data_IF_850540384016
#
_entry.id   IF_850540384016
#
_cell.length_a   1.000
_cell.length_b   1.000
_cell.length_c   1.000
_cell.angle_alpha   90.00
_cell.angle_beta   90.00
_cell.angle_gamma   90.00
#
_symmetry.space_group_name_H-M   'P 1'
#
loop_
_entity.id
_entity.type
_entity.pdbx_description
1 polymer ?
#
# COMPACT_ATOMS: atom_id res chain seq x y z
N UNK A 1 18.24 17.40 -13.19
CA UNK A 1 18.11 16.59 -13.40
C UNK A 1 16.52 16.20 -13.49
N UNK A 2 15.86 17.00 -13.43
CA UNK A 2 14.20 16.66 -14.48
C UNK A 2 14.86 17.20 -15.74
N UNK A 3 14.04 16.65 -16.80
CA UNK A 3 14.53 17.30 -18.03
C UNK A 3 13.39 18.55 -18.88
N UNK A 4 13.99 19.57 -18.81
CA UNK A 4 13.20 20.67 -19.12
C UNK A 4 12.26 20.86 -20.47
N UNK A 5 12.40 20.07 -21.59
CA UNK A 5 12.21 19.71 -22.76
C UNK A 5 11.88 18.45 -22.95
N UNK A 6 11.60 18.00 -24.73
CA UNK A 6 10.80 16.70 -25.31
C UNK A 6 9.82 15.67 -24.25
N UNK A 7 9.83 14.42 -24.76
CA UNK A 7 9.00 13.62 -23.92
C UNK A 7 8.97 13.37 -22.36
N UNK A 8 10.06 13.32 -22.14
CA UNK A 8 10.24 13.37 -20.52
C UNK A 8 10.07 14.68 -19.77
N UNK A 9 9.46 15.93 -20.26
CA UNK A 9 9.38 17.27 -19.44
C UNK A 9 8.87 17.37 -18.32
N UNK A 10 9.61 17.40 -16.86
CA UNK A 10 9.28 17.73 -15.54
C UNK A 10 9.46 16.43 -14.71
N UNK A 11 9.80 15.25 -15.65
CA UNK A 11 10.35 13.69 -15.23
C UNK A 11 12.19 14.13 -15.11
N UNK A 12 12.84 13.23 -14.26
CA UNK A 12 13.89 12.51 -14.20
C UNK A 12 14.33 11.00 -15.77
N UNK A 13 14.85 11.74 -16.64
CA UNK A 13 14.74 10.23 -17.26
C UNK A 13 15.38 9.02 -16.94
N UNK A 14 16.34 9.16 -16.44
CA UNK A 14 17.36 8.22 -16.01
C UNK A 14 16.43 6.98 -15.13
N UNK A 15 15.96 7.93 -14.06
CA UNK A 15 14.59 6.91 -13.45
C UNK A 15 13.90 6.62 -14.54
N UNK A 16 12.81 7.39 -14.96
CA UNK A 16 11.39 6.85 -15.79
C UNK A 16 12.03 6.09 -16.78
N UNK A 17 13.22 5.95 -17.65
CA UNK A 17 13.37 4.84 -18.40
C UNK A 17 13.91 3.76 -17.60
N UNK A 18 14.83 3.96 -16.87
CA UNK A 18 15.47 2.67 -15.53
C UNK A 18 14.45 1.98 -15.48
N UNK A 19 13.14 2.21 -14.77
CA UNK A 19 12.14 1.96 -13.86
C UNK A 19 10.77 1.35 -15.25
N UNK A 20 10.91 1.73 -16.30
CA UNK A 20 9.51 1.00 -17.45
C UNK A 20 10.70 0.26 -17.90
N UNK A 21 11.99 0.26 -18.11
CA UNK A 21 12.93 -0.74 -18.25
C UNK A 21 12.65 -2.47 -17.87
N UNK A 22 12.85 -1.68 -16.33
CA UNK A 22 13.02 -3.18 -15.21
C UNK A 22 11.22 -3.92 -15.40
N UNK A 23 10.10 -2.73 -15.86
CA UNK A 23 8.92 -3.54 -15.93
C UNK A 23 8.30 -3.73 -17.43
N UNK A 24 9.09 -3.70 -18.13
CA UNK A 24 8.91 -3.95 -19.47
C UNK A 24 9.74 -5.54 -19.70
N UNK A 25 10.98 -5.71 -19.15
CA UNK A 25 11.56 -6.45 -19.33
C UNK A 25 10.93 -7.57 -18.37
N UNK A 26 10.60 -7.57 -16.89
CA UNK A 26 9.51 -8.58 -16.37
C UNK A 26 8.34 -8.50 -16.89
N UNK A 27 7.20 -8.12 -17.43
CA UNK A 27 6.33 -8.22 -18.37
C UNK A 27 6.69 -9.02 -19.67
N UNK A 28 7.54 -8.81 -19.90
CA UNK A 28 7.98 -9.60 -21.42
C UNK A 28 8.26 -11.03 -21.14
N UNK A 29 9.16 -11.38 -19.81
CA UNK A 29 10.26 -12.91 -19.21
C UNK A 29 8.68 -13.66 -19.25
N UNK A 30 7.75 -12.65 -17.99
CA UNK A 30 6.76 -13.20 -17.37
C UNK A 30 5.30 -13.92 -18.47
N UNK A 31 5.47 -13.13 -19.92
CA UNK A 31 4.37 -13.50 -20.60
C UNK A 31 5.52 -14.40 -21.61
N UNK A 32 6.42 -14.49 -21.97
CA UNK A 32 7.05 -16.01 -22.60
C UNK A 32 7.87 -16.83 -21.85
N UNK A 33 8.13 -17.27 -20.59
CA UNK A 33 8.53 -18.04 -19.80
C UNK A 33 7.96 -18.39 -18.29
N UNK A 34 6.08 -18.35 -18.30
CA UNK A 34 5.59 -17.85 -17.58
C UNK A 34 5.42 -18.81 -16.41
N UNK A 35 6.00 -20.57 -16.63
CA UNK A 35 6.05 -21.17 -15.55
C UNK A 35 7.24 -21.01 -15.29
N UNK A 36 8.28 -20.98 -15.88
CA UNK A 36 10.07 -20.82 -15.39
C UNK A 36 10.25 -19.71 -14.40
N UNK A 37 9.30 -18.72 -14.55
CA UNK A 37 9.31 -17.34 -13.94
C UNK A 37 8.47 -17.25 -12.77
N UNK A 38 7.54 -18.24 -12.49
CA UNK A 38 6.43 -18.81 -11.50
C UNK A 38 7.34 -19.75 -10.54
N UNK A 39 8.44 -20.63 -11.15
CA UNK A 39 8.99 -21.39 -10.76
C UNK A 39 10.03 -20.71 -10.18
N UNK A 40 10.97 -20.09 -10.32
CA UNK A 40 12.05 -19.08 -10.09
C UNK A 40 11.59 -18.29 -9.00
N UNK A 41 10.47 -17.45 -9.07
CA UNK A 41 9.58 -16.83 -8.06
C UNK A 41 9.35 -17.92 -6.55
N UNK A 42 9.13 -18.79 -6.86
CA UNK A 42 8.28 -19.48 -5.59
C UNK A 42 9.76 -20.36 -5.11
N UNK A 43 10.74 -20.28 -5.66
CA UNK A 43 12.00 -21.50 -5.16
C UNK A 43 12.80 -19.80 -4.18
N UNK A 44 12.81 -18.13 -4.76
CA UNK A 44 13.38 -16.99 -4.48
C UNK A 44 12.32 -16.81 -3.54
N UNK A 45 11.31 -17.01 -2.93
CA UNK A 45 10.20 -16.72 -1.77
C UNK A 45 10.79 -17.98 -0.82
N UNK A 46 10.73 -19.44 -1.34
CA UNK A 46 11.44 -20.10 -0.29
C UNK A 46 12.79 -19.78 0.34
N UNK A 47 13.71 -19.88 -0.38
CA UNK A 47 14.74 -19.22 -0.09
C UNK A 47 14.68 -18.21 1.06
N UNK A 48 14.43 -17.15 0.70
CA UNK A 48 14.13 -16.30 2.19
C UNK A 48 13.54 -16.29 2.99
N UNK A 49 12.35 -17.02 2.84
CA UNK A 49 11.78 -17.28 4.00
C UNK A 49 12.53 -18.66 5.05
N UNK A 50 12.79 -19.51 4.23
CA UNK A 50 13.98 -20.81 4.83
C UNK A 50 14.75 -19.99 6.00
N UNK A 51 15.33 -18.93 5.74
CA UNK A 51 16.40 -18.25 6.18
C UNK A 51 16.20 -17.12 6.87
N UNK A 52 15.42 -16.06 6.76
CA UNK A 52 15.47 -14.24 7.12
C UNK A 52 14.04 -14.52 7.44
N UNK A 53 12.79 -15.60 7.79
CA UNK A 53 11.45 -15.44 7.71
C UNK A 53 11.25 -14.74 9.95
N UNK A 54 12.57 -15.41 10.31
CA UNK A 54 12.79 -14.56 11.54
C UNK A 54 13.21 -12.92 11.58
N UNK A 55 13.91 -12.52 10.76
CA UNK A 55 14.35 -11.00 10.46
C UNK A 55 13.09 -10.38 9.99
N UNK A 56 12.52 -10.82 8.82
CA UNK A 56 10.96 -10.19 8.55
C UNK A 56 10.48 -9.86 9.59
N UNK A 57 9.76 -10.80 10.34
CA UNK A 57 9.39 -10.56 11.92
C UNK A 57 9.45 -9.51 12.71
N UNK A 58 10.61 -9.85 12.96
CA UNK A 58 11.75 -8.97 13.59
C UNK A 58 11.83 -7.85 12.94
N UNK A 59 11.61 -7.42 11.31
CA UNK A 59 12.13 -5.92 10.78
C UNK A 59 10.63 -5.18 11.27
N UNK A 60 9.66 -5.62 11.10
CA UNK A 60 7.96 -5.28 10.75
C UNK A 60 7.47 -4.92 12.77
N UNK A 61 7.67 -6.36 13.08
CA UNK A 61 7.44 -5.87 14.79
C UNK A 61 8.29 -4.92 15.40
N UNK A 62 9.72 -4.71 15.09
CA UNK A 62 10.78 -3.22 15.80
C UNK A 62 10.12 -2.22 14.80
N UNK A 63 9.77 -2.01 13.37
CA UNK A 63 9.01 -0.82 12.85
C UNK A 63 8.20 -0.29 13.72
N UNK A 64 6.96 -1.18 13.92
CA UNK A 64 5.74 -1.06 14.66
C UNK A 64 6.54 -0.59 16.25
N UNK A 65 7.05 -1.20 16.89
CA UNK A 65 7.71 -0.85 18.22
C UNK A 65 8.32 0.88 18.05
N UNK A 66 9.15 1.11 17.27
CA UNK A 66 10.24 2.52 16.72
C UNK A 66 8.49 3.47 16.71
N UNK A 67 7.43 3.10 15.72
CA UNK A 67 6.71 3.96 15.56
C UNK A 67 6.11 4.25 17.18
N UNK A 68 5.37 3.42 17.69
CA UNK A 68 4.68 3.59 19.09
C UNK A 68 5.76 4.29 20.04
N UNK A 69 7.51 3.90 19.83
CA UNK A 69 8.08 5.20 20.70
C UNK A 69 7.70 6.44 20.44
N UNK A 70 8.21 6.83 18.82
CA UNK A 70 8.12 8.24 18.12
C UNK A 70 6.83 8.78 18.88
N UNK A 71 5.41 8.17 18.83
CA UNK A 71 4.48 8.69 19.02
C UNK A 71 4.48 9.22 20.74
N UNK A 72 4.43 8.14 21.64
CA UNK A 72 4.71 8.38 23.16
C UNK A 72 5.94 9.27 23.06
N UNK A 73 7.06 9.77 22.54
CA UNK A 73 8.12 10.31 22.94
C UNK A 73 8.07 11.75 22.71
N UNK A 74 9.44 12.89 22.90
CA UNK A 74 9.35 14.02 22.84
C UNK A 74 9.56 14.37 20.83
N UNK A 75 9.15 12.84 19.96
CA UNK A 75 9.55 13.42 18.49
C UNK A 75 8.00 13.41 18.08
N UNK A 76 7.03 13.03 19.20
CA UNK A 76 5.37 12.67 18.40
C UNK A 76 5.01 14.15 18.48
N UNK A 77 5.50 15.23 19.54
CA UNK A 77 4.88 16.92 19.22
C UNK A 77 5.74 17.50 17.99
N UNK A 78 6.55 16.56 17.24
CA UNK A 78 7.37 17.82 16.19
C UNK A 78 6.11 17.56 14.96
N UNK A 79 5.92 18.97 14.53
CA UNK A 79 5.18 19.45 13.62
C UNK A 79 6.10 18.40 12.05
N UNK A 80 5.16 17.73 11.35
CA UNK A 80 5.76 17.64 9.99
C UNK A 80 5.43 18.52 8.97
N UNK A 81 6.42 20.12 8.96
CA UNK A 81 6.54 21.05 8.23
C UNK A 81 6.81 22.14 9.05
N UNK A 82 7.25 23.56 8.67
CA UNK A 82 7.05 24.57 9.40
C UNK A 82 6.98 24.76 11.22
N UNK A 83 7.11 25.31 11.75
CA UNK A 83 6.82 25.39 13.23
C UNK A 83 5.54 26.55 13.17
N UNK A 84 5.73 27.60 12.37
CA UNK A 84 4.06 28.48 12.18
C UNK A 84 3.40 27.78 11.96
N UNK A 85 3.53 26.83 10.78
CA UNK A 85 2.40 26.06 10.05
C UNK A 85 1.23 25.87 10.79
N UNK A 86 0.02 25.20 10.12
CA UNK A 86 -0.89 24.42 11.03
C UNK A 86 -1.86 23.24 9.54
N UNK A 87 -2.17 22.42 10.04
CA UNK A 87 -3.23 21.49 8.83
C UNK A 87 -4.04 23.46 8.37
N UNK A 88 -4.98 23.05 5.67
CA UNK A 88 -5.77 22.63 4.55
C UNK A 88 -6.89 21.14 5.27
N UNK A 89 -6.61 19.85 5.34
CA UNK A 89 -7.70 19.05 5.73
C UNK A 89 -8.04 19.15 7.10
N UNK A 90 -9.34 19.27 7.58
CA UNK A 90 -9.88 19.64 8.84
C UNK A 90 -9.38 17.72 9.44
N UNK A 91 -8.96 17.25 10.72
CA UNK A 91 -9.25 16.08 11.25
C UNK A 91 -9.88 15.28 11.03
N UNK A 92 -11.19 15.73 10.47
CA UNK A 92 -12.33 14.43 9.96
C UNK A 92 -12.14 14.20 8.59
N UNK A 93 -11.60 14.89 7.77
CA UNK A 93 -11.69 15.33 6.31
C UNK A 93 -10.29 14.23 5.90
N UNK A 94 -9.34 14.41 6.76
CA UNK A 94 -7.92 13.67 6.81
C UNK A 94 -8.38 12.07 7.44
N UNK A 95 -8.93 11.63 8.41
CA UNK A 95 -9.54 10.47 8.60
C UNK A 95 -10.27 9.66 7.49
N UNK A 96 -11.41 10.51 6.59
CA UNK A 96 -11.89 9.91 5.46
C UNK A 96 -10.96 9.64 4.38
N UNK A 97 -10.17 10.23 4.32
CA UNK A 97 -8.88 9.98 3.13
C UNK A 97 -7.73 9.20 3.12
N UNK A 98 -7.19 8.80 4.75
CA UNK A 98 -6.56 7.55 5.60
C UNK A 98 -7.52 6.36 5.25
N UNK A 99 -8.59 5.98 5.37
CA UNK A 99 -9.46 5.29 4.93
C UNK A 99 -9.77 5.26 3.47
N UNK A 100 -9.97 6.28 2.67
CA UNK A 100 -10.01 6.16 0.95
C UNK A 100 -8.84 5.48 0.35
N UNK A 101 -7.76 5.33 0.53
CA UNK A 101 -6.48 4.63 0.37
C UNK A 101 -6.77 3.42 1.16
N UNK A 102 -6.42 3.03 2.42
CA UNK A 102 -6.55 2.10 3.24
C UNK A 102 -7.28 1.08 2.52
N UNK A 103 -8.77 1.22 2.09
CA UNK A 103 -9.60 0.46 1.57
C UNK A 103 -9.18 0.18 -0.11
N UNK A 104 -8.83 -1.14 -0.56
CA UNK A 104 -8.35 -1.06 -1.88
C UNK A 104 -9.01 -2.62 -2.34
N UNK A 105 -8.86 -3.19 -3.46
CA UNK A 105 -9.18 -4.42 -4.00
C UNK A 105 -8.77 -5.59 -2.83
N UNK A 106 -8.19 -5.53 -2.40
CA UNK A 106 -6.97 -6.65 -1.59
C UNK A 106 -7.93 -6.64 -0.35
N UNK A 107 -8.57 -5.51 0.32
CA UNK A 107 -9.23 -5.76 1.68
C UNK A 107 -10.77 -6.46 1.52
N UNK A 108 -11.38 -5.91 -0.14
CA UNK A 108 -13.21 -7.10 -0.14
C UNK A 108 -12.53 -8.27 -0.53
N UNK A 109 -11.00 -8.65 -1.08
CA UNK A 109 -11.08 -10.16 -1.36
C UNK A 109 -10.58 -10.85 -0.09
N UNK A 110 -9.82 -10.24 1.13
CA UNK A 110 -9.12 -11.33 2.05
C UNK A 110 -10.15 -10.72 3.17
N UNK A 111 -10.86 -9.95 3.57
CA UNK A 111 -11.39 -10.12 4.25
C UNK A 111 -12.81 -11.06 4.97
N UNK A 112 -12.98 -11.80 3.74
CA UNK A 112 -13.15 -12.62 3.74
C UNK A 112 -13.10 -14.40 3.03
N UNK A 113 -11.72 -14.01 2.42
CA UNK A 113 -11.34 -15.00 2.01
C UNK A 113 -10.17 -15.44 3.20
N UNK A 114 -9.41 -14.77 4.05
CA UNK A 114 -8.37 -15.07 4.94
C UNK A 114 -9.27 -15.46 5.86
N UNK A 115 -10.29 -14.96 6.28
CA UNK A 115 -10.56 -15.44 7.70
C UNK A 115 -10.98 -17.35 7.68
N UNK A 116 -11.52 -17.20 6.99
CA UNK A 116 -12.49 -18.53 5.98
C UNK A 116 -11.52 -19.85 5.58
N UNK A 117 -9.80 -18.97 4.84
CA UNK A 117 -8.81 -19.37 5.27
C UNK A 117 -7.94 -20.45 6.47
N UNK A 118 -7.98 -19.55 7.24
CA UNK A 118 -7.17 -19.73 8.83
C UNK A 118 -8.05 -20.75 9.75
N UNK A 119 -9.60 -20.48 9.09
CA UNK A 119 -10.60 -21.42 9.94
C UNK A 119 -10.79 -22.53 9.60
N UNK A 120 -10.29 -23.30 8.43
CA UNK A 120 -10.21 -24.42 7.43
C UNK A 120 -8.89 -24.76 8.18
N UNK A 121 -7.87 -24.15 7.75
CA UNK A 121 -6.51 -24.53 8.72
C UNK A 121 -5.45 -23.86 9.02
N UNK A 122 -4.91 -23.74 10.40
CA UNK A 122 -3.95 -23.18 10.93
C UNK A 122 -3.35 -23.76 12.23
N UNK A 123 -2.24 -23.92 12.41
CA UNK A 123 -1.42 -24.79 13.10
C UNK A 123 -1.47 -24.63 14.73
N UNK A 124 -1.87 -23.66 15.14
CA UNK A 124 -2.71 -23.46 16.65
C UNK A 124 -3.83 -24.37 17.35
N UNK A 125 -5.08 -23.95 15.86
CA UNK A 125 -6.11 -25.17 16.58
C UNK A 125 -6.51 -25.50 15.23
N UNK A 126 -6.54 -26.95 15.68
CA UNK A 126 -6.70 -27.83 13.75
C UNK A 126 -8.22 -28.29 14.14
N UNK A 127 -8.77 -28.18 13.34
CA UNK A 127 -10.43 -28.32 12.58
C UNK A 127 -11.01 -27.12 13.03
N UNK A 128 -12.59 -27.50 12.67
CA UNK A 128 -13.56 -26.38 12.22
C UNK A 128 -14.21 -26.14 13.45
N UNK A 129 -13.40 -25.93 14.44
CA UNK A 129 -13.78 -25.60 15.86
C UNK A 129 -14.32 -23.98 16.34
N UNK A 130 -14.76 -23.62 17.22
CA UNK A 130 -15.01 -22.15 17.58
C UNK A 130 -13.46 -21.86 18.18
N UNK A 131 -12.77 -22.79 18.56
CA UNK A 131 -11.45 -21.78 18.62
C UNK A 131 -10.62 -21.59 17.96
N UNK A 132 -10.75 -22.51 16.82
CA UNK A 132 -9.78 -22.16 15.81
C UNK A 132 -11.08 -20.83 14.60
N UNK A 133 -12.27 -20.44 14.95
CA UNK A 133 -12.41 -19.24 14.06
C UNK A 133 -12.19 -18.43 14.76
N UNK A 134 -12.40 -18.19 16.43
CA UNK A 134 -11.52 -17.19 17.16
C UNK A 134 -9.80 -17.10 16.74
N UNK A 135 -9.39 -17.80 16.90
CA UNK A 135 -7.77 -18.07 16.05
C UNK A 135 -7.96 -17.75 14.59
N UNK A 136 -8.63 -18.05 13.92
CA UNK A 136 -8.89 -17.35 12.78
C UNK A 136 -8.95 -15.84 12.37
N UNK A 137 -10.07 -14.95 13.41
CA UNK A 137 -9.80 -13.91 13.73
C UNK A 137 -8.70 -12.99 13.99
N UNK A 138 -7.91 -13.95 14.73
CA UNK A 138 -6.57 -13.67 15.50
C UNK A 138 -5.66 -13.32 14.67
N UNK A 139 -5.64 -14.09 13.66
CA UNK A 139 -4.59 -14.28 12.88
C UNK A 139 -4.67 -13.09 11.71
N UNK A 140 -6.16 -13.06 11.06
CA UNK A 140 -6.54 -11.92 10.24
C UNK A 140 -6.31 -9.96 10.77
N UNK A 141 -6.65 -10.45 12.15
CA UNK A 141 -6.11 -8.48 12.72
C UNK A 141 -4.72 -8.61 12.86
N UNK A 142 -3.71 -9.61 12.54
CA UNK A 142 -2.52 -9.28 12.68
C UNK A 142 -1.83 -8.87 11.08
N UNK A 143 -2.41 -9.74 10.38
CA UNK A 143 -2.27 -9.11 8.91
C UNK A 143 -3.22 -7.55 8.66
N UNK A 144 -4.24 -7.36 9.20
CA UNK A 144 -4.68 -6.38 8.66
C UNK A 144 -4.80 -5.18 9.51
N UNK A 145 -4.41 -5.40 10.86
CA UNK A 145 -4.31 -4.61 12.13
C UNK A 145 -2.49 -3.89 12.08
N UNK A 146 -1.87 -3.45 12.94
CA UNK A 146 -1.24 -2.37 12.94
C UNK A 146 0.63 -2.73 12.77
N UNK A 147 0.96 -4.16 11.80
CA UNK A 147 1.68 -4.33 11.70
C UNK A 147 1.65 -3.69 9.64
N UNK A 148 1.43 -4.26 9.01
CA UNK A 148 1.56 -3.53 7.46
C UNK A 148 1.37 -1.91 7.71
N UNK A 149 0.54 -1.51 8.96
CA UNK A 149 0.27 0.03 9.13
C UNK A 149 1.33 0.70 9.44
N UNK A 150 1.86 -0.25 10.06
CA UNK A 150 3.46 0.32 10.43
C UNK A 150 4.70 0.64 9.43
N UNK A 151 4.46 -0.34 8.38
CA UNK A 151 5.22 -0.10 7.01
C UNK A 151 5.35 1.13 6.44
N UNK A 152 3.90 1.01 6.13
CA UNK A 152 2.90 2.39 5.52
C UNK A 152 3.25 3.70 5.91
N UNK A 153 3.01 3.73 7.58
CA UNK A 153 3.38 4.75 8.30
C UNK A 153 4.89 5.46 8.73
N UNK A 154 6.02 4.14 8.12
CA UNK A 154 7.15 4.75 8.33
C UNK A 154 7.83 5.46 7.15
N UNK A 155 7.33 4.80 5.77
CA UNK A 155 7.65 5.09 4.98
C UNK A 155 7.14 6.54 4.34
N UNK A 156 5.89 7.15 4.61
CA UNK A 156 4.72 8.30 4.85
C UNK A 156 5.51 9.26 6.04
N UNK A 157 5.79 8.80 6.67
CA UNK A 157 6.44 9.84 8.17
C UNK A 157 7.84 10.07 7.54
N UNK A 158 8.57 9.10 6.74
CA UNK A 158 10.24 9.49 6.53
C UNK A 158 10.33 10.75 4.78
N UNK A 159 8.74 10.45 4.00
CA UNK A 159 8.86 11.29 3.12
C UNK A 159 8.17 12.56 3.59
N UNK A 160 7.73 12.34 4.53
CA UNK A 160 6.99 13.77 5.05
C UNK A 160 8.15 14.09 5.81
N UNK A 161 8.43 13.91 6.76
CA UNK A 161 9.53 14.50 7.42
C UNK A 161 10.38 15.37 6.20
N UNK A 162 11.39 14.58 5.40
CA UNK A 162 12.21 15.10 4.58
C UNK A 162 11.81 16.10 3.33
N UNK A 163 10.65 15.81 2.84
CA UNK A 163 10.03 17.02 1.84
C UNK A 163 9.89 18.03 2.49
N UNK A 164 8.76 17.88 3.75
CA UNK A 164 8.33 19.08 4.69
C UNK A 164 8.78 20.36 5.26
N UNK A 165 9.79 19.60 6.44
CA UNK A 165 10.63 19.60 7.45
C UNK A 165 11.87 20.42 6.57
N UNK A 166 12.36 18.95 6.17
CA UNK A 166 14.38 19.52 6.01
C UNK A 166 14.29 19.81 4.06
N UNK A 167 12.91 20.21 3.66
CA UNK A 167 12.82 20.75 2.36
C UNK A 167 13.01 20.17 0.62
N UNK A 168 13.58 18.60 1.13
CA UNK A 168 14.34 17.81 0.16
C UNK A 168 13.01 17.54 -1.01
N UNK A 169 13.30 16.96 -2.13
CA UNK A 169 12.50 16.22 -3.30
C UNK A 169 11.84 15.43 -2.35
N UNK A 170 10.27 15.75 -2.65
CA UNK A 170 9.86 14.45 -2.51
C UNK A 170 9.54 12.92 -3.44
N UNK A 171 10.56 12.24 -3.04
CA UNK A 171 11.11 11.15 -3.60
C UNK A 171 11.43 10.24 -2.20
N UNK A 172 11.59 8.71 -2.90
CA UNK A 172 12.04 7.21 -1.94
C UNK A 172 13.67 7.99 -1.26
N UNK A 173 14.69 8.12 -2.24
CA UNK A 173 15.85 8.78 -1.95
C UNK A 173 15.91 9.53 -1.16
N UNK A 174 14.79 10.42 -0.84
CA UNK A 174 15.38 11.85 0.41
C UNK A 174 15.40 10.88 1.94
N UNK A 175 14.89 9.96 2.19
CA UNK A 175 14.46 8.97 3.13
C UNK A 175 16.44 8.75 3.55
N UNK A 176 16.95 8.66 2.53
CA UNK A 176 18.11 8.19 3.05
C UNK A 176 19.73 9.35 3.04
N UNK A 177 19.27 10.51 3.38
CA UNK A 177 19.70 11.78 3.22
C UNK A 177 20.29 11.64 4.76
N UNK A 178 19.97 11.49 5.52
CA UNK A 178 20.68 11.15 6.49
C UNK A 178 22.10 10.30 6.98
N UNK A 179 21.82 9.42 5.63
CA UNK A 179 22.70 7.69 5.85
C UNK A 179 24.18 8.40 4.82
N UNK A 180 23.47 8.90 3.60
CA UNK A 180 24.46 8.81 2.37
C UNK A 180 24.25 10.62 2.04
N UNK A 181 23.91 11.48 2.50
CA UNK A 181 24.04 13.11 2.12
C UNK A 181 23.31 13.57 0.89
N UNK A 182 24.56 14.25 0.05
CA UNK A 182 23.81 14.88 -1.08
C UNK A 182 24.03 13.82 -2.27
N UNK A 183 24.56 12.09 -1.68
CA UNK A 183 24.41 11.07 -2.70
C UNK A 183 23.20 10.72 -2.81
N UNK A 184 21.90 11.80 -2.43
CA UNK A 184 20.96 11.41 -3.16
C UNK A 184 20.39 11.85 -4.45
N UNK A 185 21.27 12.88 -5.06
CA UNK A 185 21.40 13.57 -6.27
C UNK A 185 22.41 12.36 -7.13
N UNK A 186 22.84 11.33 -6.89
CA UNK A 186 24.00 10.69 -7.75
C UNK A 186 23.06 9.39 -7.93
N UNK A 187 24.28 8.41 -8.92
CA UNK A 187 23.72 7.07 -9.01
C UNK A 187 22.72 6.17 -7.77
N UNK A 188 23.11 6.56 -6.08
CA UNK A 188 22.39 5.52 -5.30
C UNK A 188 21.17 6.00 -5.26
N UNK A 189 20.54 6.98 -5.20
CA UNK A 189 19.54 7.92 -4.66
C UNK A 189 18.76 8.18 -6.64
N UNK A 190 19.61 7.09 -7.64
CA UNK A 190 17.97 6.65 -8.70
C UNK A 190 17.93 5.32 -8.56
N UNK A 191 19.01 4.50 -8.18
CA UNK A 191 18.88 2.83 -8.10
C UNK A 191 17.41 2.89 -6.84
N UNK A 192 17.68 3.38 -5.85
CA UNK A 192 16.54 4.00 -5.33
C UNK A 192 14.72 3.62 -5.56
N UNK A 193 14.62 5.40 -7.01
CA UNK A 193 13.79 5.69 -6.90
C UNK A 193 13.00 4.48 -8.04
N UNK A 194 14.19 4.32 -8.66
CA UNK A 194 14.19 2.93 -9.69
C UNK A 194 13.27 1.50 -9.41
N UNK A 195 13.89 1.10 -8.60
CA UNK A 195 13.50 0.01 -7.56
C UNK A 195 12.12 0.47 -6.89
N UNK A 196 11.79 1.88 -6.41
CA UNK A 196 10.68 2.00 -5.69
C UNK A 196 9.89 2.30 -6.63
N UNK A 197 9.84 2.43 -8.00
CA UNK A 197 9.08 3.13 -9.01
C UNK A 197 8.75 1.46 -9.39
N UNK A 198 9.57 0.28 -9.89
CA UNK A 198 9.39 -0.81 -10.20
C UNK A 198 8.38 -1.45 -9.43
N UNK A 199 8.94 -1.68 -8.07
CA UNK A 199 7.82 -2.42 -6.94
C UNK A 199 6.51 -1.38 -7.06
N UNK A 200 6.35 0.01 -6.70
CA UNK A 200 5.25 0.52 -6.99
C UNK A 200 4.63 -0.07 -8.11
N UNK A 201 4.83 -0.20 -9.58
CA UNK A 201 4.10 -0.75 -11.12
C UNK A 201 3.52 -1.90 -10.55
N UNK A 202 4.56 -3.19 -10.30
CA UNK A 202 4.58 -4.58 -9.61
C UNK A 202 2.84 -4.64 -8.55
N UNK A 203 3.14 -4.19 -8.04
CA UNK A 203 1.86 -3.72 -6.45
C UNK A 203 0.55 -3.43 -7.22
N UNK A 204 0.59 -2.26 -7.80
CA UNK A 204 -0.36 -2.32 -8.25
C UNK A 204 -0.78 -2.96 -9.29
N UNK A 205 -0.06 -3.74 -10.07
CA UNK A 205 -0.98 -4.68 -10.85
C UNK A 205 -1.10 -6.12 -10.37
N UNK A 206 -0.83 -6.34 -9.08
CA UNK A 206 -1.26 -7.37 -8.61
C UNK A 206 -2.76 -7.46 -7.50
N UNK A 207 -2.84 -5.76 -7.09
CA UNK A 207 -4.08 -5.38 -6.85
C UNK A 207 -4.54 -5.22 -7.69
N UNK A 208 -4.60 -4.75 -9.04
CA UNK A 208 -5.95 -4.93 -10.51
C UNK A 208 -6.02 -6.53 -10.67
N UNK A 209 -4.96 -6.82 -11.29
CA UNK A 209 -5.34 -8.55 -10.97
C UNK A 209 -6.16 -9.61 -9.92
N UNK A 210 -6.03 -9.08 -8.81
CA UNK A 210 -7.38 -9.39 -7.90
C UNK A 210 -8.49 -9.05 -8.28
N UNK A 211 -8.74 -7.48 -8.32
CA UNK A 211 -9.85 -7.31 -9.00
C UNK A 211 -10.73 -7.54 -10.10
N UNK A 212 -9.63 -7.60 -11.40
CA UNK A 212 -10.15 -8.71 -12.57
C UNK A 212 -10.62 -10.10 -12.36
N UNK A 213 -10.17 -10.92 -10.99
CA UNK A 213 -10.62 -12.05 -10.67
C UNK A 213 -11.92 -11.75 -10.19
N UNK A 214 -12.06 -11.15 -8.82
CA UNK A 214 -13.17 -10.76 -8.52
C UNK A 214 -14.44 -10.26 -9.31
N UNK A 215 -14.16 -9.21 -10.12
CA UNK A 215 -14.95 -9.48 -11.73
C UNK A 215 -15.29 -10.44 -12.53
N UNK A 216 -14.60 -11.13 -12.91
CA UNK A 216 -14.84 -12.21 -13.62
C UNK A 216 -15.55 -12.94 -12.94
N UNK A 217 -15.32 -13.78 -11.75
CA UNK A 217 -15.83 -14.43 -11.14
C UNK A 217 -17.47 -13.75 -10.47
N UNK A 218 -17.38 -12.41 -9.89
CA UNK A 218 -19.14 -12.26 -9.66
C UNK A 218 -19.74 -12.30 -11.16
N UNK A 219 -19.37 -11.87 -12.47
CA UNK A 219 -19.82 -11.79 -13.51
C UNK A 219 -20.44 -12.98 -14.20
N UNK A 220 -19.76 -14.24 -13.43
CA UNK A 220 -20.12 -15.72 -13.91
C UNK A 220 -21.44 -16.19 -12.84
N UNK A 221 -21.05 -16.06 -11.59
CA UNK A 221 -21.96 -16.15 -10.62
C UNK A 221 -23.43 -15.45 -11.22
N UNK A 222 -23.51 -13.81 -11.63
CA UNK A 222 -24.61 -13.62 -11.36
C UNK A 222 -25.55 -13.54 -12.93
N UNK A 223 -24.48 -13.65 -14.16
CA UNK A 223 -24.68 -14.11 -15.66
C UNK A 223 -24.01 -14.87 -16.24
N UNK A 224 -23.56 -16.18 -15.88
CA UNK A 224 -22.86 -17.38 -16.21
C UNK A 224 -21.76 -17.09 -17.17
N UNK A 225 -21.43 -15.87 -16.74
CA UNK A 225 -20.01 -15.53 -17.96
C UNK A 225 -18.63 -16.36 -18.06
N UNK A 226 -17.85 -16.50 -19.48
CA UNK A 226 -16.93 -17.64 -18.90
C UNK A 226 -15.68 -17.06 -18.24
N UNK A 227 -15.52 -18.05 -17.05
CA UNK A 227 -13.87 -17.73 -16.56
C UNK A 227 -12.86 -18.18 -17.11
N UNK A 228 -12.32 -17.17 -17.79
CA UNK A 228 -11.71 -17.58 -19.58
C UNK A 228 -10.20 -16.31 -19.30
N UNK A 229 -8.57 -16.85 -19.55
CA UNK A 229 -7.82 -15.40 -19.53
C UNK A 229 -8.37 -14.29 -20.88
N UNK A 230 -9.06 -15.03 -21.77
CA UNK A 230 -9.66 -13.91 -22.78
C UNK A 230 -10.47 -13.30 -22.24
N UNK A 231 -11.21 -13.83 -21.03
CA UNK A 231 -12.74 -12.86 -20.75
C UNK A 231 -11.72 -11.52 -19.60
N UNK A 232 -11.09 -12.33 -18.98
CA UNK A 232 -10.22 -11.78 -17.78
C UNK A 232 -9.56 -10.50 -18.75
N UNK A 233 -8.66 -10.63 -20.02
CA UNK A 233 -8.14 -9.43 -20.29
C UNK A 233 -8.89 -8.25 -21.14
N UNK A 234 -10.01 -8.92 -21.26
CA UNK A 234 -11.20 -7.93 -21.74
C UNK A 234 -11.52 -7.04 -21.05
N UNK A 235 -11.71 -7.86 -19.65
CA UNK A 235 -11.82 -6.70 -18.25
C UNK A 235 -10.96 -5.90 -18.22
N UNK A 236 -10.01 -6.28 -18.33
CA UNK A 236 -8.38 -5.10 -18.35
C UNK A 236 -8.66 -4.41 -19.11
N UNK A 237 -8.86 -4.93 -20.50
CA UNK A 237 -8.87 -4.00 -21.52
C UNK A 237 -9.76 -2.43 -21.20
N UNK A 238 -11.16 -2.95 -20.94
CA UNK A 238 -11.82 -2.25 -20.66
C UNK A 238 -12.04 -1.15 -19.26
N UNK A 239 -11.28 -1.76 -18.37
CA UNK A 239 -10.66 -0.93 -17.36
C UNK A 239 -9.63 0.05 -17.42
N UNK A 240 -8.71 0.13 -18.56
CA UNK A 240 -7.50 0.20 -18.75
C UNK A 240 -8.20 1.45 -19.45
N UNK A 241 -9.19 0.98 -20.46
CA UNK A 241 -9.43 2.47 -21.42
C UNK A 241 -10.57 3.18 -20.70
N UNK A 242 -11.12 3.20 -19.41
CA UNK A 242 -11.86 3.90 -18.84
C UNK A 242 -11.36 4.59 -17.99
N UNK A 243 -9.72 4.45 -17.02
CA UNK A 243 -8.32 4.79 -16.36
C UNK A 243 -7.91 6.17 -17.42
N UNK A 244 -7.82 5.51 -18.38
CA UNK A 244 -7.20 6.13 -19.69
C UNK A 244 -7.72 7.51 -20.39
N UNK A 245 -8.96 7.32 -20.53
CA UNK A 245 -10.02 8.62 -20.45
C UNK A 245 -10.07 9.32 -19.14
N UNK A 246 -10.08 9.14 -18.15
CA UNK A 246 -10.09 9.84 -16.62
C UNK A 246 -8.81 10.22 -16.40
N UNK A 247 -8.12 9.72 -16.88
CA UNK A 247 -6.55 10.41 -17.05
C UNK A 247 -6.35 11.73 -17.85
N UNK A 248 -6.84 11.73 -18.95
CA UNK A 248 -6.76 12.58 -20.24
C UNK A 248 -8.15 13.81 -19.74
N UNK A 249 -9.36 13.15 -19.27
CA UNK A 249 -10.61 14.10 -18.96
C UNK A 249 -9.96 15.25 -17.47
N UNK A 250 -8.82 14.80 -17.39
CA UNK A 250 -8.39 15.67 -15.52
C UNK A 250 -8.11 15.04 -14.28
N UNK A 251 -7.55 14.55 -14.32
CA UNK A 251 -7.38 13.56 -13.02
C UNK A 251 -7.87 13.76 -11.64
N UNK A 252 -7.56 15.24 -12.01
CA UNK A 252 -7.96 15.66 -10.55
C UNK A 252 -9.10 15.64 -9.98
N UNK A 253 -10.43 16.03 -10.81
CA UNK A 253 -11.69 15.79 -10.42
C UNK A 253 -12.44 14.41 -10.28
N UNK A 254 -11.52 13.42 -11.43
CA UNK A 254 -12.43 12.79 -11.41
C UNK A 254 -11.79 11.63 -10.49
N UNK A 255 -10.53 11.35 -10.13
CA UNK A 255 -10.20 11.07 -8.70
C UNK A 255 -10.82 11.12 -7.73
N UNK A 256 -11.00 12.35 -7.22
CA UNK A 256 -11.55 12.64 -6.06
C UNK A 256 -13.09 12.04 -6.11
N UNK A 257 -13.61 12.24 -7.10
CA UNK A 257 -15.55 11.67 -7.36
C UNK A 257 -15.20 10.25 -7.39
N UNK A 258 -14.76 9.52 -7.75
CA UNK A 258 -14.44 8.50 -7.54
C UNK A 258 -13.59 7.23 -6.28
N UNK A 259 -13.17 7.73 -5.86
CA UNK A 259 -12.69 8.10 -4.50
C UNK A 259 -13.97 8.21 -3.44
N UNK A 260 -14.34 9.14 -3.30
CA UNK A 260 -15.44 10.12 -2.53
C UNK A 260 -16.83 8.11 -2.91
N UNK A 261 -17.11 7.76 -4.18
CA UNK A 261 -18.22 6.98 -4.47
C UNK A 261 -17.53 5.73 -3.84
N UNK A 262 -16.40 5.34 -4.34
CA UNK A 262 -15.87 3.88 -3.82
C UNK A 262 -16.42 4.00 -2.23
N UNK A 263 -16.06 4.99 -1.47
CA UNK A 263 -16.30 5.54 0.31
C UNK A 263 -17.36 4.79 0.65
N UNK A 264 -18.07 5.83 -0.21
CA UNK A 264 -19.77 5.35 -0.19
C UNK A 264 -20.32 4.25 -0.11
N UNK A 265 -19.54 3.78 -1.49
CA UNK A 265 -20.10 2.28 -1.95
C UNK A 265 -19.87 0.71 -0.84
N UNK A 266 -18.25 1.48 -0.30
CA UNK A 266 -17.96 0.20 0.52
C UNK A 266 -18.64 0.56 2.15
N UNK A 267 -19.06 1.85 2.54
CA UNK A 267 -19.93 2.06 3.77
C UNK A 267 -21.16 1.64 3.86
N UNK A 268 -21.95 1.60 2.23
CA UNK A 268 -23.19 1.16 2.11
C UNK A 268 -22.81 -0.31 1.74
N UNK A 269 -22.21 -1.22 1.25
CA UNK A 269 -21.84 -2.53 1.65
C UNK A 269 -21.86 -3.02 2.67
N UNK A 270 -21.02 -2.81 4.11
CA UNK A 270 -20.49 -2.65 5.27
C UNK A 270 -21.81 -2.89 6.06
N UNK A 271 -22.68 -1.59 5.80
CA UNK A 271 -23.98 -1.89 6.49
C UNK A 271 -25.12 -2.65 6.27
N UNK A 272 -25.02 -3.23 4.77
CA UNK A 272 -25.97 -4.04 4.18
C UNK A 272 -25.55 -5.18 5.04
N UNK A 273 -24.41 -6.16 5.19
CA UNK A 273 -23.39 -6.82 5.24
C UNK A 273 -24.20 -6.78 6.89
N UNK A 274 -24.08 -5.83 7.85
CA UNK A 274 -23.92 -5.43 9.24
C UNK A 274 -25.49 -5.58 9.72
N UNK A 275 -26.37 -5.42 8.72
CA UNK A 275 -27.84 -5.38 9.06
C UNK A 275 -28.72 -6.45 8.61
N UNK A 276 -27.94 -7.47 7.23
CA UNK A 276 -28.54 -8.55 6.77
C UNK A 276 -28.05 -9.69 7.22
N UNK A 277 -27.00 -9.67 7.85
CA UNK A 277 -26.04 -10.80 8.79
C UNK A 277 -26.67 -10.79 10.04
N UNK A 278 -26.01 -11.29 10.66
CA UNK A 278 -26.54 -11.81 12.42
C UNK A 278 -25.71 -10.35 12.98
N UNK A 279 -26.37 -9.42 13.17
CA UNK A 279 -25.67 -8.28 13.99
C UNK A 279 -25.20 -8.49 15.19
N UNK A 280 -25.56 -8.93 15.74
CA UNK A 280 -25.16 -9.55 17.25
C UNK A 280 -24.30 -9.92 17.57
N UNK A 281 -23.76 -11.18 16.50
CA UNK A 281 -22.84 -12.10 16.22
C UNK A 281 -21.24 -11.11 15.80
N UNK A 282 -21.49 -10.23 14.72
CA UNK A 282 -20.63 -9.29 13.84
C UNK A 282 -20.08 -8.36 15.10
N UNK A 283 -20.95 -7.95 16.00
CA UNK A 283 -20.87 -6.52 16.61
C UNK A 283 -19.62 -7.60 18.24
N UNK A 284 -20.60 -8.64 18.66
CA UNK A 284 -19.32 -9.79 19.86
C UNK A 284 -17.98 -10.14 19.18
N UNK A 285 -18.26 -10.49 17.66
CA UNK A 285 -16.53 -10.75 17.42
C UNK A 285 -16.07 -9.77 17.03
N UNK A 286 -16.69 -8.32 16.85
CA UNK A 286 -15.81 -7.31 16.94
C UNK A 286 -15.03 -7.09 17.99
N UNK A 287 -15.24 -7.04 19.23
CA UNK A 287 -15.05 -6.36 20.06
C UNK A 287 -14.12 -7.78 21.12
N UNK A 288 -14.74 -9.00 20.75
CA UNK A 288 -14.09 -10.38 21.28
C UNK A 288 -12.69 -10.18 20.64
N UNK A 289 -12.58 -10.37 19.25
CA UNK A 289 -10.78 -10.74 18.32
C UNK A 289 -10.88 -9.54 18.77
N UNK A 290 -10.97 -7.91 18.86
CA UNK A 290 -10.10 -6.83 19.12
C UNK A 290 -9.16 -7.41 20.39
N UNK A 291 -9.85 -7.79 21.48
CA UNK A 291 -9.44 -7.82 22.62
C UNK A 291 -8.43 -8.64 22.20
N UNK A 292 -8.86 -10.05 22.14
CA UNK A 292 -7.87 -11.34 21.73
C UNK A 292 -6.97 -10.94 20.53
N UNK A 293 -7.17 -9.94 19.75
CA UNK A 293 -5.57 -9.57 18.98
C UNK A 293 -5.17 -8.46 19.82
N UNK A 294 -5.34 -7.67 20.33
CA UNK A 294 -4.80 -6.77 21.34
C UNK A 294 -3.93 -7.32 22.97
N UNK A 295 -4.34 -8.57 23.37
CA UNK A 295 -3.73 -9.62 24.11
C UNK A 295 -2.15 -10.57 23.55
N UNK A 296 -2.68 -11.15 22.31
CA UNK A 296 -2.02 -11.64 21.95
C UNK A 296 -0.83 -11.28 21.25
N UNK A 297 -0.86 -9.76 20.73
CA UNK A 297 -0.33 -9.17 19.31
C UNK A 297 1.09 -9.61 19.59
N UNK A 298 2.06 -9.21 20.66
CA UNK A 298 3.53 -9.39 21.27
C UNK A 298 3.84 -11.06 20.92
N UNK A 299 3.48 -11.96 21.13
CA UNK A 299 3.44 -13.34 20.98
C UNK A 299 3.42 -13.54 19.50
N UNK A 300 2.15 -12.95 18.71
CA UNK A 300 1.67 -13.10 17.09
C UNK A 300 3.13 -13.00 16.45
N UNK A 301 3.63 -12.15 16.78
CA UNK A 301 4.28 -10.61 15.94
C UNK A 301 6.10 -11.73 16.35
N UNK A 302 6.40 -12.37 16.81
CA UNK A 302 7.57 -13.15 16.94
C UNK A 302 7.47 -14.53 16.46
N UNK A 303 5.93 -15.03 16.47
CA UNK A 303 6.41 -16.35 15.73
C UNK A 303 6.47 -17.13 14.86
N UNK A 304 7.48 -18.05 14.79
CA UNK A 304 8.01 -18.25 13.43
C UNK A 304 8.18 -19.88 13.13
N UNK A 305 7.15 -20.00 13.78
CA UNK A 305 6.88 -21.87 13.62
C UNK A 305 8.50 -22.90 14.12
N UNK A 306 9.39 -21.74 14.93
CA UNK A 306 10.29 -22.72 15.00
C UNK A 306 10.79 -24.60 15.34
N UNK A 307 9.29 -24.61 16.40
CA UNK A 307 9.71 -26.57 16.55
C UNK A 307 8.88 -27.14 15.63
N UNK A 308 7.73 -27.18 15.00
CA UNK A 308 7.30 -27.57 14.22
C UNK A 308 7.82 -27.24 12.33
N UNK A 309 7.82 -26.29 12.14
CA UNK A 309 8.92 -25.79 10.48
C UNK A 309 7.80 -25.93 9.57
N UNK A 310 6.49 -25.77 9.92
CA UNK A 310 5.46 -26.02 8.66
C UNK A 310 5.87 -24.97 7.66
N UNK A 311 5.34 -25.50 6.58
CA UNK A 311 4.96 -24.56 5.51
C UNK A 311 4.07 -23.42 5.33
N UNK A 312 3.05 -23.70 6.72
CA UNK A 312 2.17 -22.87 6.69
C UNK A 312 2.57 -20.93 7.49
N UNK A 313 3.78 -21.18 8.04
CA UNK A 313 4.38 -19.68 8.50
C UNK A 313 5.17 -19.07 7.01
N UNK A 314 5.52 -19.95 5.90
CA UNK A 314 6.08 -19.47 5.04
C UNK A 314 4.94 -18.80 4.25
N UNK A 315 3.77 -19.92 3.99
CA UNK A 315 2.38 -19.85 3.11
C UNK A 315 2.01 -17.92 3.85
N UNK A 316 1.90 -17.52 4.82
CA UNK A 316 1.68 -16.86 5.78
C UNK A 316 2.53 -15.14 6.18
N UNK A 317 4.08 -15.72 5.73
CA UNK A 317 4.52 -14.55 5.38
C UNK A 317 5.07 -13.84 3.72
N UNK A 318 4.66 -15.49 3.18
CA UNK A 318 4.12 -15.24 1.18
C UNK A 318 3.12 -14.06 1.55
N UNK A 319 2.02 -14.47 2.13
CA UNK A 319 0.76 -13.36 1.61
C UNK A 319 0.85 -12.01 2.70
N UNK A 320 1.87 -12.02 3.86
CA UNK A 320 2.16 -10.26 3.85
C UNK A 320 3.41 -9.94 3.66
N UNK A 321 4.22 -10.27 2.97
CA UNK A 321 5.05 -10.23 1.82
C UNK A 321 4.28 -9.64 0.66
N UNK A 322 3.43 -10.53 0.25
CA UNK A 322 2.43 -9.87 -0.74
C UNK A 322 2.05 -8.61 -0.52
N UNK A 323 1.64 -8.19 0.35
CA UNK A 323 0.73 -7.20 1.07
C UNK A 323 1.51 -6.18 1.10
N UNK A 324 2.84 -6.45 1.31
CA UNK A 324 3.72 -5.16 1.54
C UNK A 324 4.46 -4.67 0.21
N UNK A 325 4.77 -5.60 -0.68
CA UNK A 325 5.18 -5.52 -1.59
C UNK A 325 4.15 -4.78 -2.59
N UNK A 326 2.46 -4.35 -2.59
CA UNK A 326 2.07 -4.47 -3.27
C UNK A 326 1.86 -3.03 -3.18
N UNK A 327 1.87 -2.64 -1.78
CA UNK A 327 1.44 -1.29 -1.33
C UNK A 327 2.59 -0.34 -0.88
N UNK A 328 3.34 -0.74 -0.07
CA UNK A 328 4.69 -0.07 0.99
C UNK A 328 4.95 1.23 0.05
N UNK A 329 6.16 1.51 -0.55
CA UNK A 329 6.35 2.75 -1.80
C UNK A 329 4.67 3.36 -1.69
N UNK A 330 3.78 2.69 -2.52
CA UNK A 330 2.73 3.18 -2.94
C UNK A 330 1.68 4.25 -2.08
N UNK A 331 1.24 3.62 -0.89
CA UNK A 331 0.76 3.74 0.07
C UNK A 331 1.80 4.28 1.00
N UNK A 332 2.61 4.55 1.35
CA UNK A 332 3.80 4.88 1.85
C UNK A 332 4.03 6.17 1.01
N UNK A 333 3.97 6.84 -0.40
CA UNK A 333 3.68 8.02 -0.40
C UNK A 333 2.51 8.53 -0.62
N UNK A 334 1.52 8.26 -0.99
CA UNK A 334 -0.04 8.48 -0.58
C UNK A 334 -0.74 8.41 0.74
N UNK A 335 0.24 8.08 1.62
CA UNK A 335 -0.01 8.29 3.52
C UNK A 335 1.00 9.56 3.98
N UNK A 336 2.33 9.81 2.59
CA UNK A 336 3.04 10.91 3.05
C UNK A 336 2.29 12.16 2.53
N UNK A 337 1.33 12.17 1.42
CA UNK A 337 0.15 12.94 1.19
C UNK A 337 -1.19 13.35 1.78
N UNK A 338 -1.23 12.34 3.23
CA UNK A 338 -1.80 12.91 3.89
C UNK A 338 -0.81 13.04 5.81
N UNK A 339 0.29 13.19 5.80
CA UNK A 339 0.73 12.94 6.54
C UNK A 339 1.48 14.73 7.06
N UNK A 340 1.28 15.12 6.00
CA UNK A 340 1.92 16.52 5.39
C UNK A 340 0.92 17.15 4.54
N UNK A 341 0.63 18.64 4.68
CA UNK A 341 -0.54 19.52 4.60
C UNK A 341 0.35 20.62 4.05
N UNK A 342 0.22 20.71 2.77
CA UNK A 342 0.69 21.98 2.01
C UNK A 342 -0.28 22.97 2.12
N UNK A 343 0.00 24.27 2.49
CA UNK A 343 -0.27 25.62 2.30
C UNK A 343 -0.93 25.99 1.08
N UNK A 344 -2.23 25.99 0.34
CA UNK A 344 -3.10 26.97 -0.49
C UNK A 344 -2.34 26.83 -1.91
N UNK A 345 -2.84 26.16 -3.13
CA UNK A 345 -3.45 26.48 -4.30
C UNK A 345 -4.66 27.12 -4.17
N UNK A 346 -5.72 27.86 -4.90
CA UNK A 346 -7.16 27.83 -5.35
C UNK A 346 -7.51 26.78 -5.91
N UNK A 347 -6.78 25.87 -5.99
CA UNK A 347 -7.35 24.32 -6.76
C UNK A 347 -7.40 22.75 -6.01
N UNK A 348 -8.05 22.72 -5.30
CA UNK A 348 -8.39 21.26 -4.39
C UNK A 348 -7.91 20.03 -4.85
N UNK A 349 -6.62 19.94 -5.69
CA UNK A 349 -5.89 18.95 -6.49
C UNK A 349 -5.10 17.90 -5.30
N UNK A 350 -5.73 16.57 -5.69
CA UNK A 350 -5.38 15.50 -5.00
C UNK A 350 -3.67 15.77 -5.57
N UNK A 351 -2.77 16.17 -5.54
CA UNK A 351 -1.25 16.18 -5.97
C UNK A 351 -0.49 15.21 -6.17
N UNK A 352 -0.67 14.13 -5.87
CA UNK A 352 0.21 13.01 -5.84
C UNK A 352 1.67 12.47 -6.96
N UNK A 353 1.72 13.48 -7.78
CA UNK A 353 3.13 13.87 -8.60
C UNK A 353 3.25 14.94 -8.33
N UNK A 354 3.67 15.98 -7.68
CA UNK A 354 4.36 17.34 -8.28
C UNK A 354 5.19 17.49 -8.49
N UNK A 355 5.28 18.35 -10.34
CA UNK A 355 6.40 19.04 -10.64
C UNK A 355 6.66 19.99 -9.79
N UNK A 356 8.58 20.08 -9.64
CA UNK A 356 9.21 21.27 -9.25
C UNK A 356 9.71 22.11 -9.81
N UNK A 357 8.62 23.35 -9.42
CA UNK A 357 8.74 24.74 -9.82
C UNK A 357 9.89 25.61 -9.78
N UNK A 358 10.65 25.31 -8.81
CA UNK A 358 11.90 26.50 -8.68
C UNK A 358 11.42 26.82 -6.94
N UNK A 359 12.38 27.92 -6.80
CA UNK A 359 12.26 28.70 -5.47
C UNK A 359 11.37 29.91 -5.79
N UNK A 360 10.87 30.52 -4.93
CA UNK A 360 10.21 31.66 -5.45
C UNK A 360 11.08 32.72 -5.16
N UNK A 361 11.62 33.84 -6.22
CA UNK A 361 12.68 34.65 -6.12
C UNK A 361 12.52 35.07 -4.95
N UNK A 362 11.03 36.43 -4.32
CA UNK A 362 10.57 36.78 -3.64
C UNK A 362 11.26 36.58 -1.76
N UNK A 363 11.41 34.76 -1.72
CA UNK A 363 10.80 34.73 -0.57
C UNK A 363 12.07 32.90 -0.19
N UNK A 364 12.28 32.91 -1.35
CA UNK A 364 12.85 31.49 -1.26
C UNK A 364 11.95 30.17 -1.26
N UNK A 365 10.85 30.27 -0.52
CA UNK A 365 9.65 29.18 -0.93
C UNK A 365 9.87 27.89 -2.18
N UNK A 366 10.26 27.02 -1.95
CA UNK A 366 10.11 25.78 -2.70
C UNK A 366 8.71 25.39 -3.14
N UNK A 367 8.56 25.59 -4.91
CA UNK A 367 7.16 25.68 -5.37
C UNK A 367 6.70 24.02 -5.56
N UNK A 368 5.70 23.70 -5.47
CA UNK A 368 5.26 22.88 -6.67
C UNK A 368 4.29 22.96 -7.80
N UNK A 369 4.87 22.91 -8.55
CA UNK A 369 3.51 22.81 -9.94
C UNK A 369 2.46 21.71 -10.02
N UNK A 370 1.45 21.02 -9.44
CA UNK A 370 0.50 20.50 -10.02
C UNK A 370 0.62 20.36 -11.87
N UNK A 371 0.63 19.63 -12.44
CA UNK A 371 0.48 19.55 -14.09
C UNK A 371 -0.72 20.40 -14.11
N UNK A 372 -1.17 21.61 -14.17
CA UNK A 372 -1.95 22.19 -15.27
C UNK A 372 -2.54 22.07 -16.52
N UNK A 373 -3.41 20.47 -16.62
CA UNK A 373 -3.77 20.18 -18.21
C UNK A 373 -5.27 19.63 -17.59
#
# INVERSE_FOLDING_TARGET
>A
MRAKEGLFKGLNPIVTIGSLSIVVAFVVLCATYGDQAASVFNSASDAILDHLKWFYLALVSGILGVLVYIAFSRFGTLKLGRADEKPEFSFAAWIAMLFSAGMGVGLIFWSVAEPVLHYASNPFTPGLTDQAASMAMRITLLHWGLHPWAIFTVIGLGLAYFAYREGLPLALRSILYPLIGNRIYGPIGHTVDIIGGAVTAFGVSQSLGLGVEQINMGMHQVFGTPVTLSFKLSIIAVVTVIASVSLVAGVSRGMKRLSTLNMWISLGLMLVVLGLGPTNYIMNLLFESAGDYAQNIIGMSFWTDAQADSAWQKSLDRLLLAMVDDLGPVRGVVHCAYFTWPYHSRTGVWCAVGTYAGNDPVDGRVRWHCAEG
#
